data_IF_823152716904
#
_entry.id   IF_823152716904
#
_cell.length_a   1.000
_cell.length_b   1.000
_cell.length_c   1.000
_cell.angle_alpha   90.00
_cell.angle_beta   90.00
_cell.angle_gamma   90.00
#
_symmetry.space_group_name_H-M   'P 1'
#
loop_
_entity.id
_entity.type
_entity.pdbx_description
1 polymer ?
#
# COMPACT_ATOMS: atom_id res chain seq x y z
N UNK A 1 19.86 10.53 37.79
CA UNK A 1 19.07 11.26 37.30
C UNK A 1 17.63 9.95 36.85
N UNK A 2 17.10 9.48 38.06
CA UNK A 2 16.34 8.41 37.48
C UNK A 2 15.46 8.04 39.40
N UNK A 3 14.02 8.77 38.94
CA UNK A 3 12.86 8.71 40.15
C UNK A 3 11.94 9.64 39.84
N UNK A 4 11.31 10.00 38.66
CA UNK A 4 10.03 10.64 38.89
C UNK A 4 9.32 9.66 37.64
N UNK A 5 9.55 8.69 37.19
CA UNK A 5 8.42 8.03 36.83
C UNK A 5 7.51 6.98 37.24
N UNK A 6 7.69 6.67 38.62
CA UNK A 6 7.25 5.41 39.36
C UNK A 6 5.82 6.24 39.86
N UNK A 7 5.47 7.33 39.83
CA UNK A 7 4.23 8.31 40.21
C UNK A 7 3.15 8.34 39.41
N UNK A 8 3.73 8.32 38.39
CA UNK A 8 2.64 8.48 37.25
C UNK A 8 1.63 6.76 36.99
N UNK A 9 2.04 6.15 37.05
CA UNK A 9 1.71 4.51 37.23
C UNK A 9 0.77 3.81 37.58
N UNK A 10 0.78 4.38 38.77
CA UNK A 10 -0.37 4.35 40.19
C UNK A 10 -1.62 4.71 40.37
N UNK A 11 -2.11 6.47 39.08
CA UNK A 11 -3.25 6.63 39.33
C UNK A 11 -4.00 6.11 38.30
N UNK A 12 -3.38 5.07 37.63
CA UNK A 12 -4.75 5.11 36.28
C UNK A 12 -5.37 3.55 36.97
N UNK A 13 -5.01 2.90 37.91
CA UNK A 13 -5.70 1.71 38.44
C UNK A 13 -6.58 2.18 38.89
N UNK A 14 -7.46 2.99 39.74
CA UNK A 14 -7.85 2.98 40.65
C UNK A 14 -9.59 3.45 39.98
N UNK A 15 -9.38 3.25 38.16
CA UNK A 15 -11.21 3.33 38.08
C UNK A 15 -11.83 1.91 36.97
N UNK A 16 -10.91 0.97 37.49
CA UNK A 16 -11.67 -0.07 36.50
C UNK A 16 -12.86 -1.11 37.91
N UNK A 17 -12.96 -1.08 38.76
CA UNK A 17 -13.84 -1.81 40.17
C UNK A 17 -15.28 -1.14 40.19
N UNK A 18 -16.15 -0.39 39.32
CA UNK A 18 -17.57 -1.25 39.40
C UNK A 18 -18.23 -1.80 38.14
N UNK A 19 -18.84 -2.71 37.67
CA UNK A 19 -19.67 -3.07 37.43
C UNK A 19 -19.56 -4.96 37.44
N UNK A 20 -19.95 -5.77 38.50
CA UNK A 20 -20.08 -6.98 38.67
C UNK A 20 -21.96 -7.20 39.46
N UNK A 21 -22.45 -8.20 38.28
CA UNK A 21 -24.05 -8.28 39.01
C UNK A 21 -25.00 -7.52 38.32
N UNK A 22 -25.49 -7.83 37.09
CA UNK A 22 -27.61 -8.02 37.43
C UNK A 22 -27.83 -9.11 36.34
N UNK A 23 -28.19 -10.41 37.07
CA UNK A 23 -29.14 -11.46 36.76
C UNK A 23 -29.53 -11.15 35.19
N UNK A 24 -29.57 -12.10 33.93
CA UNK A 24 -30.24 -13.07 33.04
C UNK A 24 -31.67 -14.09 33.96
N UNK A 25 -33.00 -13.45 32.98
CA UNK A 25 -33.76 -14.46 33.13
C UNK A 25 -34.29 -14.72 31.74
N UNK A 26 -34.29 -15.59 30.56
CA UNK A 26 -34.83 -16.57 30.03
C UNK A 26 -36.48 -16.66 30.34
N UNK A 27 -37.25 -16.09 29.17
CA UNK A 27 -38.45 -16.80 29.04
C UNK A 27 -39.16 -16.19 27.65
N UNK A 28 -39.23 -17.62 27.63
CA UNK A 28 -40.40 -17.84 26.20
C UNK A 28 -40.82 -17.20 24.47
N UNK A 29 -40.54 -17.45 23.73
CA UNK A 29 -41.16 -18.20 22.51
C UNK A 29 -42.17 -16.98 22.01
N UNK A 30 -42.19 -16.45 20.42
CA UNK A 30 -43.04 -16.44 19.74
C UNK A 30 -42.97 -16.88 18.66
N UNK A 31 -42.90 -17.58 17.69
CA UNK A 31 -43.25 -18.71 16.71
C UNK A 31 -44.42 -17.66 15.84
N UNK A 32 -43.99 -17.49 14.34
CA UNK A 32 -45.13 -17.45 13.54
C UNK A 32 -44.64 -18.02 12.12
N UNK A 33 -45.38 -18.51 11.53
CA UNK A 33 -44.87 -18.46 9.94
C UNK A 33 -45.70 -17.98 8.84
N UNK A 34 -45.22 -18.44 7.40
CA UNK A 34 -45.63 -18.14 6.25
C UNK A 34 -45.54 -16.57 6.02
N UNK A 35 -45.34 -16.38 4.27
CA UNK A 35 -45.35 -17.74 3.70
C UNK A 35 -45.26 -17.07 2.14
N UNK A 36 -45.27 -17.69 1.30
CA UNK A 36 -44.68 -17.55 -0.43
C UNK A 36 -45.91 -17.33 -1.30
N UNK A 37 -45.56 -16.84 -2.13
CA UNK A 37 -46.29 -16.90 -3.49
C UNK A 37 -46.01 -15.81 -4.66
N UNK A 38 -45.51 -15.87 -5.44
CA UNK A 38 -45.26 -14.98 -7.02
C UNK A 38 -46.94 -14.51 -6.97
N UNK A 39 -47.16 -13.24 -7.90
CA UNK A 39 -47.80 -13.55 -9.50
C UNK A 39 -47.45 -11.95 -9.75
N UNK A 40 -47.42 -11.54 -10.88
CA UNK A 40 -47.22 -10.71 -12.13
C UNK A 40 -48.71 -9.30 -12.52
N UNK A 41 -47.89 -8.34 -12.72
CA UNK A 41 -48.63 -7.80 -14.05
C UNK A 41 -49.30 -6.47 -14.01
N UNK A 42 -49.12 -5.25 -14.55
CA UNK A 42 -49.45 -4.29 -15.50
C UNK A 42 -50.20 -3.17 -14.57
N UNK A 43 -49.55 -2.15 -15.38
CA UNK A 43 -50.45 -0.86 -16.06
C UNK A 43 -50.36 0.08 -14.83
N UNK A 44 -50.33 1.43 -15.00
CA UNK A 44 -50.51 2.30 -16.26
C UNK A 44 -49.68 3.68 -15.92
N UNK A 45 -48.80 4.26 -17.15
CA UNK A 45 -48.95 5.47 -17.25
C UNK A 45 -48.84 6.66 -16.79
N UNK A 46 -48.29 7.52 -16.82
CA UNK A 46 -48.98 9.39 -17.00
C UNK A 46 -47.23 9.86 -17.09
N UNK A 47 -47.03 10.45 -18.59
CA UNK A 47 -46.63 11.89 -19.25
C UNK A 47 -45.35 12.47 -18.61
N UNK A 48 -44.87 13.42 -19.41
CA UNK A 48 -44.03 14.62 -19.66
C UNK A 48 -42.43 14.92 -19.33
N UNK A 49 -41.78 14.60 -20.29
CA UNK A 49 -40.50 15.07 -21.07
C UNK A 49 -40.65 15.83 -21.95
N UNK A 50 -40.01 17.38 -22.37
CA UNK A 50 -38.93 17.20 -23.73
C UNK A 50 -37.62 18.11 -23.51
N UNK A 51 -37.25 17.87 -24.51
CA UNK A 51 -36.18 18.33 -25.34
C UNK A 51 -35.15 18.12 -24.50
N UNK A 52 -33.79 18.41 -25.08
CA UNK A 52 -32.86 18.53 -26.23
C UNK A 52 -31.89 17.32 -27.66
N UNK A 53 -31.98 16.71 -28.32
CA UNK A 53 -31.03 16.04 -28.66
C UNK A 53 -30.63 16.76 -30.47
N UNK A 54 -30.23 15.60 -31.52
CA UNK A 54 -29.14 14.76 -31.19
C UNK A 54 -28.12 15.40 -32.24
N UNK A 55 -27.42 14.72 -33.02
CA UNK A 55 -27.05 13.37 -33.74
C UNK A 55 -26.47 12.31 -33.38
N UNK A 56 -26.22 10.96 -33.24
CA UNK A 56 -27.05 10.36 -34.61
C UNK A 56 -25.98 9.88 -35.52
N UNK A 57 -25.23 8.46 -35.08
CA UNK A 57 -25.46 7.17 -36.28
C UNK A 57 -24.30 6.24 -35.75
N UNK A 58 -24.92 4.48 -35.92
CA UNK A 58 -25.75 4.02 -36.05
C UNK A 58 -25.78 2.30 -34.99
N UNK A 59 -26.40 1.39 -34.77
CA UNK A 59 -26.50 0.27 -34.52
C UNK A 59 -25.87 -1.02 -35.01
N UNK A 60 -25.42 -2.02 -34.58
CA UNK A 60 -26.18 -2.66 -33.92
C UNK A 60 -25.86 -3.15 -32.64
N UNK A 61 -26.59 -4.18 -31.93
CA UNK A 61 -26.47 -4.74 -31.02
C UNK A 61 -26.22 -5.94 -31.09
N UNK A 62 -25.02 -6.72 -29.73
CA UNK A 62 -25.61 -8.03 -29.72
C UNK A 62 -24.86 -8.12 -28.21
N UNK A 63 -25.78 -8.83 -27.20
CA UNK A 63 -25.82 -10.17 -26.41
C UNK A 63 -25.07 -9.63 -25.50
N UNK A 64 -25.28 -9.46 -23.93
CA UNK A 64 -24.99 -9.59 -22.43
C UNK A 64 -23.39 -9.38 -21.99
N UNK A 65 -23.20 -7.87 -21.75
CA UNK A 65 -21.76 -7.83 -21.04
C UNK A 65 -22.14 -7.91 -19.33
N UNK A 66 -21.48 -8.52 -19.38
CA UNK A 66 -20.63 -8.88 -17.94
C UNK A 66 -20.17 -7.60 -17.22
N UNK A 67 -20.65 -7.43 -15.79
CA UNK A 67 -20.09 -5.93 -15.67
C UNK A 67 -18.19 -5.67 -15.81
N UNK A 68 -17.96 -4.73 -16.77
CA UNK A 68 -16.45 -5.06 -17.15
C UNK A 68 -15.38 -4.96 -15.77
N UNK A 69 -14.70 -5.82 -15.91
CA UNK A 69 -13.77 -6.03 -14.98
C UNK A 69 -12.86 -4.59 -14.89
N UNK A 70 -12.63 -4.84 -13.48
CA UNK A 70 -12.31 -4.02 -13.06
C UNK A 70 -10.35 -3.81 -13.83
N UNK A 71 -10.45 -2.42 -14.63
CA UNK A 71 -8.81 -2.07 -15.69
C UNK A 71 -7.61 -1.99 -14.11
N UNK A 72 -7.28 -3.07 -13.91
CA UNK A 72 -6.30 -3.18 -12.79
C UNK A 72 -4.60 -2.44 -13.29
N UNK A 73 -4.01 -1.95 -12.96
CA UNK A 73 -2.87 -1.03 -12.84
C UNK A 73 -2.07 -1.80 -12.94
N UNK A 74 -1.39 -1.85 -14.29
CA UNK A 74 0.14 -2.84 -14.39
C UNK A 74 0.99 -2.70 -12.62
N UNK A 75 1.04 -4.25 -12.91
CA UNK A 75 2.10 -4.89 -11.53
C UNK A 75 1.18 -4.57 -9.91
N UNK A 76 -0.72 -4.75 -10.29
CA UNK A 76 -1.30 -4.58 -9.48
C UNK A 76 -1.96 -6.09 -9.34
N UNK A 77 -2.12 -5.98 -8.03
CA UNK A 77 -3.41 -7.31 -7.65
C UNK A 77 -4.46 -7.44 -6.32
N UNK A 78 -5.18 -8.07 -6.23
CA UNK A 78 -6.19 -8.17 -5.74
C UNK A 78 -6.50 -9.19 -5.19
N UNK A 79 -6.82 -9.42 -3.44
CA UNK A 79 -7.08 -10.49 -3.28
C UNK A 79 -8.54 -11.15 -2.45
N UNK A 80 -8.78 -11.83 -3.12
CA UNK A 80 -10.10 -12.90 -3.12
C UNK A 80 -11.01 -12.61 -1.76
N UNK A 81 -10.06 -13.09 -0.54
CA UNK A 81 -10.47 -13.54 0.85
C UNK A 81 -10.24 -12.37 1.35
N UNK A 82 -9.69 -11.44 1.09
CA UNK A 82 -9.42 -10.35 2.21
C UNK A 82 -10.01 -8.74 1.50
N UNK A 83 -9.68 -8.74 0.10
CA UNK A 83 -10.26 -7.49 -0.55
C UNK A 83 -9.12 -6.47 -0.59
N UNK A 84 -8.03 -7.30 0.24
CA UNK A 84 -6.89 -6.53 0.09
C UNK A 84 -6.00 -6.26 -1.25
N UNK A 85 -6.16 -4.51 -1.53
CA UNK A 85 -4.99 -4.47 -2.61
C UNK A 85 -3.90 -4.31 -2.24
N UNK A 86 -3.62 -4.39 -3.58
CA UNK A 86 -1.54 -4.74 -3.37
C UNK A 86 -1.12 -4.14 -4.94
N UNK A 87 -0.10 -3.06 -4.80
CA UNK A 87 0.29 -2.33 -5.70
C UNK A 87 2.79 -2.52 -5.40
N UNK A 88 2.58 -3.24 -6.65
CA UNK A 88 4.34 -3.47 -6.80
C UNK A 88 4.62 -2.55 -7.50
N UNK A 89 3.83 -1.53 -7.86
CA UNK A 89 4.17 -0.33 -9.18
C UNK A 89 5.83 0.39 -8.98
N UNK A 90 5.82 0.52 -7.38
CA UNK A 90 7.09 1.26 -6.71
C UNK A 90 8.03 0.71 -6.78
N UNK A 91 8.11 -0.81 -7.04
CA UNK A 91 9.06 -1.51 -7.23
C UNK A 91 9.66 -1.52 -8.61
N UNK A 92 8.85 -1.60 -9.45
CA UNK A 92 9.32 -1.82 -11.25
C UNK A 92 9.85 -0.10 -11.36
N UNK A 93 10.09 0.40 -12.78
CA UNK A 93 10.81 1.09 -13.81
C UNK A 93 9.34 1.32 -14.59
N UNK A 94 8.36 0.94 -14.84
CA UNK A 94 7.57 1.77 -15.51
C UNK A 94 7.43 3.03 -15.51
N UNK A 95 7.21 3.56 -14.84
CA UNK A 95 7.34 4.73 -14.27
C UNK A 95 8.38 5.78 -14.42
N UNK A 96 9.49 5.11 -14.32
CA UNK A 96 10.62 5.30 -14.02
C UNK A 96 11.79 5.89 -14.81
N UNK A 97 12.39 7.24 -15.11
CA UNK A 97 13.32 7.34 -15.71
C UNK A 97 14.95 6.32 -15.49
N UNK A 98 14.71 6.26 -14.61
CA UNK A 98 15.79 5.05 -13.71
C UNK A 98 15.52 3.67 -14.00
N UNK A 99 16.47 3.07 -14.49
CA UNK A 99 15.53 1.36 -14.71
C UNK A 99 16.15 0.70 -12.75
N UNK A 100 15.03 0.33 -12.44
CA UNK A 100 15.44 -0.19 -11.14
C UNK A 100 15.55 -1.79 -10.85
N UNK A 101 16.82 -2.34 -10.58
CA UNK A 101 17.35 -3.67 -11.22
C UNK A 101 17.70 -4.12 -9.32
N UNK A 102 16.82 -5.28 -9.08
CA UNK A 102 17.46 -5.94 -7.76
C UNK A 102 18.29 -6.84 -8.18
N UNK A 103 19.75 -6.82 -7.04
CA UNK A 103 20.78 -7.88 -7.51
C UNK A 103 20.24 -9.16 -6.10
N UNK A 104 20.25 -10.61 -6.41
CA UNK A 104 20.48 -11.25 -5.62
C UNK A 104 21.91 -12.07 -5.20
N UNK A 105 22.75 -12.65 -4.40
CA UNK A 105 23.72 -13.43 -4.56
C UNK A 105 23.10 -15.01 -3.98
N UNK A 106 23.37 -15.81 -5.24
CA UNK A 106 23.19 -17.17 -4.74
C UNK A 106 24.42 -17.80 -3.59
N UNK A 107 24.20 -17.55 -2.47
CA UNK A 107 24.97 -18.71 -1.64
C UNK A 107 25.75 -19.80 -1.87
N UNK A 108 24.53 -20.96 -2.66
CA UNK A 108 24.70 -22.10 -2.97
C UNK A 108 25.28 -21.96 -4.78
N UNK A 109 24.21 -21.13 -5.45
CA UNK A 109 24.68 -21.06 -6.93
C UNK A 109 25.44 -19.60 -6.82
N UNK A 110 26.74 -20.00 -7.25
CA UNK A 110 27.75 -18.87 -7.48
C UNK A 110 27.69 -17.72 -8.24
N UNK A 111 26.53 -17.59 -8.86
CA UNK A 111 26.77 -16.95 -9.87
C UNK A 111 25.76 -15.60 -8.92
N UNK A 112 26.06 -14.48 -9.71
CA UNK A 112 25.27 -13.18 -9.48
C UNK A 112 23.93 -12.92 -10.03
N UNK A 113 22.42 -12.82 -9.20
CA UNK A 113 21.08 -12.69 -10.41
C UNK A 113 21.06 -11.38 -10.25
N UNK A 114 20.26 -10.67 -11.25
CA UNK A 114 19.47 -9.39 -11.26
C UNK A 114 18.73 -9.64 -11.92
N UNK A 115 17.35 -8.53 -11.12
CA UNK A 115 16.01 -8.90 -11.61
C UNK A 115 15.00 -7.96 -11.78
N UNK A 116 14.28 -7.16 -12.71
CA UNK A 116 13.25 -6.17 -12.49
C UNK A 116 11.78 -7.18 -12.08
N UNK A 117 10.90 -5.59 -11.36
CA UNK A 117 9.52 -6.10 -11.08
C UNK A 117 8.66 -5.87 -11.81
N UNK A 118 8.05 -6.13 -12.57
CA UNK A 118 7.41 -5.93 -13.26
C UNK A 118 7.58 -5.50 -14.66
N UNK A 119 8.91 -5.04 -15.18
CA UNK A 119 9.85 -4.49 -15.32
C UNK A 119 11.01 -5.06 -15.93
N UNK A 120 12.42 -4.88 -16.99
CA UNK A 120 13.39 -5.44 -17.25
C UNK A 120 14.17 -4.44 -16.99
N UNK A 121 15.02 -5.07 -15.86
CA UNK A 121 16.37 -4.49 -15.58
C UNK A 121 17.47 -3.98 -16.30
N UNK A 122 16.88 -4.25 -17.41
CA UNK A 122 18.25 -4.29 -18.66
C UNK A 122 17.94 -2.56 -19.33
N UNK A 123 19.06 -2.61 -19.68
CA UNK A 123 19.35 -1.25 -21.16
C UNK A 123 18.81 -1.69 -21.98
N UNK A 124 18.18 -0.94 -22.88
CA UNK A 124 17.99 -1.55 -24.83
C UNK A 124 18.99 -1.48 -25.25
N UNK A 125 19.44 -2.94 -25.92
CA UNK A 125 20.76 -2.93 -26.90
C UNK A 125 21.76 -3.64 -25.86
N UNK A 126 21.66 -4.00 -24.79
CA UNK A 126 22.55 -5.21 -24.03
C UNK A 126 21.73 -6.63 -24.81
N UNK A 127 23.47 -6.82 -24.61
CA UNK A 127 22.99 -8.14 -25.17
C UNK A 127 23.13 -9.93 -24.01
N UNK A 128 21.43 -10.53 -24.58
CA UNK A 128 21.65 -11.40 -23.42
C UNK A 128 21.80 -13.02 -24.25
N UNK A 129 22.37 -14.00 -23.57
CA UNK A 129 22.48 -15.37 -24.28
C UNK A 129 21.50 -16.44 -24.19
N UNK A 130 21.29 -16.87 -24.86
CA UNK A 130 20.53 -17.98 -24.92
C UNK A 130 20.96 -19.40 -25.61
N UNK A 131 21.48 -20.66 -24.44
CA UNK A 131 22.05 -21.49 -24.90
C UNK A 131 20.90 -22.54 -25.66
N UNK A 132 20.77 -22.77 -27.23
CA UNK A 132 20.01 -23.81 -27.63
C UNK A 132 20.82 -24.70 -27.76
N UNK A 133 21.57 -25.40 -27.12
CA UNK A 133 22.32 -26.47 -27.17
C UNK A 133 23.61 -26.15 -27.90
N UNK A 134 23.46 -25.88 -29.00
CA UNK A 134 24.40 -25.72 -30.18
C UNK A 134 25.01 -24.08 -31.12
N UNK A 135 23.40 -23.01 -30.51
CA UNK A 135 23.38 -21.86 -31.35
C UNK A 135 23.32 -20.67 -30.33
N UNK A 136 24.06 -19.87 -30.27
CA UNK A 136 24.08 -18.36 -29.16
C UNK A 136 22.77 -17.99 -30.31
N UNK A 137 21.43 -17.80 -29.14
CA UNK A 137 20.80 -16.39 -29.67
C UNK A 137 20.50 -15.34 -28.61
N UNK A 138 21.00 -14.26 -29.55
CA UNK A 138 20.36 -13.24 -28.58
C UNK A 138 18.92 -12.37 -28.79
N UNK A 139 18.67 -12.37 -27.10
CA UNK A 139 17.44 -12.24 -27.00
C UNK A 139 17.22 -10.79 -26.72
N UNK A 140 16.32 -9.91 -27.08
CA UNK A 140 15.62 -8.76 -27.12
C UNK A 140 15.89 -8.50 -25.33
N UNK A 141 16.26 -7.34 -25.06
CA UNK A 141 16.58 -7.14 -23.94
C UNK A 141 15.43 -6.67 -22.91
N UNK A 142 14.75 -5.72 -24.19
CA UNK A 142 13.55 -5.24 -23.50
C UNK A 142 12.38 -5.89 -22.79
N UNK A 143 12.66 -7.50 -22.62
CA UNK A 143 11.09 -8.37 -22.83
C UNK A 143 12.10 -9.31 -20.89
N UNK A 144 13.44 -9.68 -20.88
CA UNK A 144 13.92 -9.92 -20.36
C UNK A 144 13.76 -9.70 -18.80
N UNK A 145 12.93 -9.83 -17.65
CA UNK A 145 12.91 -10.12 -16.64
C UNK A 145 13.79 -10.18 -15.36
N UNK A 146 14.66 -11.17 -16.05
CA UNK A 146 15.70 -11.87 -14.89
C UNK A 146 17.07 -12.01 -15.77
N UNK A 147 17.95 -12.04 -15.46
CA UNK A 147 18.89 -12.60 -15.78
C UNK A 147 20.37 -12.99 -14.52
N UNK A 148 21.08 -14.20 -14.70
CA UNK A 148 21.99 -14.24 -14.05
C UNK A 148 23.67 -13.94 -14.91
N UNK A 149 24.49 -13.24 -14.33
CA UNK A 149 26.22 -13.32 -14.60
C UNK A 149 26.27 -14.59 -14.61
N UNK A 150 27.13 -15.34 -15.00
CA UNK A 150 28.02 -16.44 -14.79
C UNK A 150 29.11 -15.60 -14.77
N UNK A 151 30.41 -16.84 -14.46
CA UNK A 151 31.97 -16.56 -14.39
C UNK A 151 32.78 -15.94 -15.37
N UNK A 152 32.14 -16.47 -16.48
CA UNK A 152 32.78 -15.85 -18.03
C UNK A 152 31.95 -14.29 -18.10
N UNK A 153 31.04 -13.59 -17.35
CA UNK A 153 30.67 -12.51 -17.28
C UNK A 153 29.15 -12.84 -18.13
N UNK A 154 29.38 -13.78 -19.10
CA UNK A 154 27.83 -13.82 -19.52
C UNK A 154 26.72 -13.68 -18.99
N UNK A 155 25.62 -13.20 -19.44
CA UNK A 155 24.47 -13.02 -19.35
C UNK A 155 23.10 -14.08 -19.57
N UNK A 156 22.53 -14.83 -18.95
CA UNK A 156 22.08 -15.95 -19.15
C UNK A 156 20.20 -15.30 -18.78
N UNK A 157 19.31 -15.51 -19.71
CA UNK A 157 17.91 -15.07 -19.30
C UNK A 157 17.46 -16.39 -18.63
N UNK A 158 16.76 -15.62 -17.34
CA UNK A 158 15.44 -16.44 -16.83
C UNK A 158 14.32 -16.55 -16.19
N UNK A 159 13.55 -15.90 -17.26
CA UNK A 159 12.61 -15.34 -17.31
C UNK A 159 12.44 -13.79 -18.16
N UNK A 160 11.09 -13.74 -19.60
CA UNK A 160 10.65 -12.13 -19.91
C UNK A 160 9.86 -11.92 -18.39
N UNK A 161 9.53 -10.59 -18.54
CA UNK A 161 8.92 -9.84 -17.33
C UNK A 161 7.31 -10.35 -17.01
N UNK A 162 6.81 -10.35 -16.49
CA UNK A 162 5.04 -9.99 -16.31
C UNK A 162 5.01 -9.03 -15.69
N UNK A 163 3.60 -8.45 -15.79
CA UNK A 163 3.51 -7.41 -15.36
C UNK A 163 1.95 -7.83 -14.29
N UNK A 164 1.73 -9.04 -14.26
CA UNK A 164 0.54 -9.46 -13.30
C UNK A 164 0.74 -10.44 -12.46
N UNK A 165 0.61 -9.71 -11.14
CA UNK A 165 1.10 -11.08 -9.61
C UNK A 165 0.04 -11.82 -9.46
N UNK A 166 0.12 -12.34 -9.34
CA UNK A 166 -0.55 -13.59 -8.81
C UNK A 166 -1.25 -13.87 -7.59
N UNK A 167 -2.18 -14.01 -6.50
CA UNK A 167 -2.14 -14.95 -5.62
C UNK A 167 -2.20 -16.03 -5.05
N UNK A 168 -1.12 -17.22 -4.66
CA UNK A 168 -1.00 -18.55 -4.62
C UNK A 168 -1.70 -18.98 -2.94
N UNK A 169 -2.70 -18.61 -2.81
CA UNK A 169 -3.19 -19.24 -1.17
C UNK A 169 -2.95 -17.10 -0.50
N UNK A 170 -2.34 -17.57 0.13
CA UNK A 170 -1.81 -16.44 0.89
C UNK A 170 -0.78 -15.55 0.51
N UNK A 171 0.37 -16.17 -0.57
CA UNK A 171 1.65 -15.78 -0.53
C UNK A 171 1.41 -14.79 -2.40
N UNK A 172 1.69 -13.93 -2.16
CA UNK A 172 1.70 -12.93 -3.60
C UNK A 172 3.05 -13.36 -4.66
N UNK A 173 2.70 -13.76 -5.43
CA UNK A 173 3.53 -14.55 -6.54
C UNK A 173 3.74 -14.25 -8.31
N UNK A 174 4.80 -13.50 -8.34
CA UNK A 174 4.99 -13.22 -9.59
C UNK A 174 6.11 -14.11 -10.67
N UNK A 175 5.13 -14.47 -12.01
CA UNK A 175 6.22 -15.61 -12.47
C UNK A 175 6.19 -15.14 -13.49
N UNK A 176 7.74 -15.56 -14.20
CA UNK A 176 8.62 -15.13 -15.52
C UNK A 176 8.77 -16.33 -15.99
N UNK A 177 8.29 -16.35 -17.56
CA UNK A 177 8.48 -17.72 -18.39
C UNK A 177 9.47 -17.30 -19.39
N UNK A 178 10.03 -18.19 -20.73
CA UNK A 178 10.00 -17.96 -21.95
C UNK A 178 11.65 -17.42 -21.77
N UNK A 179 12.68 -18.07 -20.47
CA UNK A 179 13.84 -17.33 -20.35
C UNK A 179 14.73 -18.06 -21.67
N UNK A 180 16.28 -18.38 -21.29
CA UNK A 180 17.02 -19.58 -21.83
C UNK A 180 16.47 -21.19 -21.91
N UNK A 181 16.93 -21.49 -22.33
CA UNK A 181 17.03 -23.08 -22.46
C UNK A 181 17.89 -23.96 -20.92
N UNK A 182 17.09 -24.70 -20.54
CA UNK A 182 17.19 -25.44 -19.52
C UNK A 182 18.47 -26.33 -20.08
N UNK A 183 19.53 -26.85 -18.98
CA UNK A 183 20.51 -28.29 -19.71
C UNK A 183 20.14 -29.38 -20.49
N UNK A 184 18.49 -29.35 -20.33
CA UNK A 184 17.72 -30.71 -21.01
C UNK A 184 17.69 -30.30 -22.62
N UNK A 185 17.88 -28.91 -22.65
CA UNK A 185 17.14 -28.33 -24.00
C UNK A 185 15.91 -28.45 -24.36
N UNK A 186 15.11 -28.97 -23.53
CA UNK A 186 13.46 -28.95 -23.81
C UNK A 186 12.87 -28.19 -23.41
N UNK A 187 12.82 -27.67 -22.25
CA UNK A 187 12.32 -26.49 -21.33
C UNK A 187 13.32 -25.73 -21.23
N UNK A 188 12.53 -24.65 -20.70
CA UNK A 188 12.89 -22.87 -21.14
C UNK A 188 12.80 -22.76 -19.10
N UNK A 189 13.55 -21.83 -19.19
CA UNK A 189 13.89 -21.42 -17.62
C UNK A 189 12.83 -20.23 -16.92
N UNK A 190 12.30 -20.37 -15.88
CA UNK A 190 11.47 -19.84 -15.52
C UNK A 190 11.51 -19.74 -13.77
N UNK A 191 10.88 -18.32 -13.75
CA UNK A 191 11.33 -17.72 -12.02
C UNK A 191 10.48 -17.33 -11.58
N UNK A 192 10.17 -17.85 -10.25
CA UNK A 192 9.08 -17.55 -9.33
C UNK A 192 9.54 -16.50 -8.01
N UNK A 193 9.11 -15.22 -8.48
CA UNK A 193 9.32 -14.11 -7.55
C UNK A 193 8.31 -14.39 -6.11
N UNK A 194 8.38 -14.52 -4.77
CA UNK A 194 7.66 -14.59 -4.09
C UNK A 194 7.71 -13.47 -3.11
N UNK A 195 6.84 -12.49 -2.96
CA UNK A 195 6.68 -11.58 -2.65
C UNK A 195 5.88 -12.20 -0.82
N UNK A 196 6.92 -11.39 0.08
CA UNK A 196 6.87 -11.40 1.74
C UNK A 196 6.36 -9.77 2.27
N UNK A 197 5.83 -9.30 2.59
CA UNK A 197 5.53 -7.84 3.47
C UNK A 197 6.39 -8.18 4.35
N UNK A 198 7.40 -7.04 4.70
CA UNK A 198 8.00 -6.52 5.34
C UNK A 198 7.71 -4.76 5.73
N UNK A 199 7.70 -4.37 7.05
CA UNK A 199 7.25 -3.16 7.29
C UNK A 199 8.20 -2.50 7.93
N UNK A 200 9.84 -3.16 8.31
CA UNK A 200 10.75 -2.90 8.96
C UNK A 200 11.71 -1.85 7.49
N UNK A 201 11.57 -3.01 6.55
CA UNK A 201 12.32 -2.32 5.33
C UNK A 201 11.85 -1.36 4.97
N UNK A 202 12.01 0.25 5.29
CA UNK A 202 11.07 1.55 4.65
C UNK A 202 12.34 1.75 3.23
N UNK A 203 13.43 1.91 3.34
CA UNK A 203 14.35 2.49 2.28
C UNK A 203 14.31 1.79 1.43
N UNK A 204 14.46 0.13 1.14
CA UNK A 204 14.86 -0.37 0.11
C UNK A 204 13.79 -1.75 0.01
N UNK A 205 13.28 -2.32 -0.86
CA UNK A 205 12.90 -3.96 -1.47
C UNK A 205 14.91 -4.86 -1.09
N UNK A 206 14.04 -5.82 -0.31
CA UNK A 206 15.32 -6.91 -0.41
C UNK A 206 15.18 -8.04 -1.17
N UNK A 207 15.84 -8.46 -2.18
CA UNK A 207 15.46 -9.73 -3.07
C UNK A 207 16.55 -10.82 -2.31
N UNK A 208 15.71 -11.88 -1.66
CA UNK A 208 16.41 -13.29 -1.39
C UNK A 208 16.36 -14.44 -2.08
N UNK A 209 17.56 -15.24 -2.74
CA UNK A 209 17.55 -16.17 -3.51
C UNK A 209 17.24 -17.26 -2.79
N UNK A 210 16.54 -17.88 -2.74
CA UNK A 210 15.64 -19.44 -2.06
C UNK A 210 16.75 -20.53 -2.56
N UNK A 211 16.51 -20.81 -3.77
CA UNK A 211 16.97 -21.79 -4.72
C UNK A 211 16.64 -22.12 -6.04
N UNK A 212 17.56 -23.10 -6.61
CA UNK A 212 17.31 -23.76 -8.37
C UNK A 212 16.89 -24.77 -8.29
N UNK A 213 15.91 -25.35 -9.33
CA UNK A 213 15.38 -26.72 -9.52
C UNK A 213 15.71 -27.27 -10.67
N UNK A 214 16.26 -28.00 -11.06
CA UNK A 214 16.75 -28.63 -12.57
C UNK A 214 18.04 -27.96 -13.26
N UNK A 215 18.39 -26.88 -12.48
CA UNK A 215 18.73 -25.45 -13.68
C UNK A 215 18.44 -24.78 -14.35
N UNK A 216 16.90 -24.79 -14.10
CA UNK A 216 15.96 -24.28 -14.89
C UNK A 216 14.87 -23.14 -14.31
N UNK A 217 14.32 -24.35 -13.22
CA UNK A 217 13.21 -23.01 -12.19
C UNK A 217 13.63 -22.44 -11.09
N UNK A 218 13.86 -20.67 -11.03
CA UNK A 218 14.44 -20.50 -10.15
C UNK A 218 13.32 -19.74 -9.16
N UNK A 219 13.56 -19.89 -7.60
CA UNK A 219 12.89 -19.40 -6.69
C UNK A 219 13.85 -17.95 -5.74
N UNK A 220 12.73 -16.67 -5.31
CA UNK A 220 13.29 -15.50 -5.12
C UNK A 220 12.21 -15.50 -4.39
N UNK A 221 12.47 -14.98 -3.02
CA UNK A 221 11.45 -14.26 -1.79
C UNK A 221 12.24 -12.65 -2.25
N UNK A 222 10.75 -11.82 -2.54
CA UNK A 222 11.02 -10.57 -2.53
C UNK A 222 10.21 -10.02 -0.91
N UNK A 223 11.32 -9.15 -0.03
CA UNK A 223 10.77 -8.60 1.13
C UNK A 223 10.49 -6.77 0.90
N UNK A 224 9.38 -6.60 1.31
CA UNK A 224 9.28 -5.27 1.31
C UNK A 224 7.57 -4.83 1.37
N UNK A 225 7.69 -3.39 1.73
CA UNK A 225 6.35 -2.77 1.55
C UNK A 225 5.36 -3.28 1.22
N UNK A 226 5.53 -2.70 0.11
CA UNK A 226 4.77 -2.88 -0.87
C UNK A 226 4.08 -4.46 -1.28
N UNK A 227 4.26 -5.03 -0.39
CA UNK A 227 3.62 -6.45 -0.36
C UNK A 227 3.01 -6.43 0.97
N UNK A 228 2.52 -5.40 1.77
CA UNK A 228 1.60 -5.26 2.52
C UNK A 228 0.42 -5.03 2.09
N UNK A 229 -0.99 -5.22 2.78
CA UNK A 229 -2.25 -4.97 2.37
C UNK A 229 -2.09 -3.16 2.68
N UNK A 230 -2.51 -2.66 1.34
CA UNK A 230 -2.86 -0.57 2.08
C UNK A 230 -4.36 -0.53 2.89
N UNK A 231 -3.99 -0.94 4.20
CA UNK A 231 -4.61 -0.73 5.06
C UNK A 231 -5.12 0.81 4.62
N UNK A 232 -5.97 1.82 4.67
CA UNK A 232 -6.51 3.22 4.86
C UNK A 232 -5.05 3.85 6.03
N UNK A 233 -4.04 4.87 4.81
CA UNK A 233 -3.73 5.36 6.55
C UNK A 233 -4.25 6.20 7.45
N UNK A 234 -4.37 5.49 8.68
CA UNK A 234 -5.54 6.44 9.30
C UNK A 234 -4.10 7.36 10.42
N UNK A 235 -4.50 8.17 8.94
CA UNK A 235 -4.18 9.56 9.95
C UNK A 235 -3.46 9.89 10.84
N UNK A 236 -2.10 9.76 10.47
CA UNK A 236 -0.78 10.70 11.56
C UNK A 236 -1.65 12.33 11.91
N UNK A 237 -1.80 12.63 10.98
CA UNK A 237 -2.90 13.48 11.24
C UNK A 237 -3.65 14.06 12.50
N UNK A 238 -4.09 12.78 13.33
CA UNK A 238 -5.19 12.77 14.28
C UNK A 238 -4.08 12.77 15.25
N UNK A 239 -2.75 12.78 15.95
CA UNK A 239 -2.01 13.19 16.55
C UNK A 239 -2.20 14.79 16.48
N UNK A 240 -2.08 15.57 15.32
CA UNK A 240 -1.94 16.90 15.37
C UNK A 240 -3.28 17.65 15.46
N UNK A 241 -4.30 17.02 15.23
CA UNK A 241 -5.54 17.36 15.61
C UNK A 241 -5.78 17.33 16.98
N UNK A 242 -5.61 16.72 17.69
CA UNK A 242 -5.13 16.30 19.42
C UNK A 242 -4.58 17.32 20.02
N UNK A 243 -2.91 17.69 19.44
CA UNK A 243 -2.49 18.85 19.66
C UNK A 243 -2.77 20.41 19.68
N UNK A 244 -3.70 20.54 18.74
CA UNK A 244 -4.64 22.03 18.37
C UNK A 244 -5.46 22.13 19.64
N UNK A 245 -6.23 20.86 19.71
CA UNK A 245 -7.77 21.53 20.86
C UNK A 245 -7.00 21.67 21.85
N UNK A 246 -5.74 20.85 22.32
CA UNK A 246 -4.98 21.25 23.42
C UNK A 246 -4.67 22.31 24.00
N UNK A 247 -4.05 23.10 22.75
CA UNK A 247 -3.39 24.11 22.70
C UNK A 247 -4.68 25.29 22.69
N UNK A 248 -5.42 25.24 21.80
CA UNK A 248 -6.82 26.27 22.19
C UNK A 248 -7.96 26.21 23.37
N UNK A 249 -7.59 25.11 23.89
CA UNK A 249 -8.37 24.84 25.26
C UNK A 249 -7.62 25.80 26.21
N UNK A 250 -6.09 25.77 26.07
CA UNK A 250 -5.24 26.63 26.99
C UNK A 250 -5.37 27.77 26.73
N UNK A 251 -5.45 28.07 25.43
CA UNK A 251 -5.66 29.94 25.20
C UNK A 251 -7.32 29.83 25.92
N UNK A 252 -8.03 29.00 25.65
CA UNK A 252 -9.34 29.92 26.16
C UNK A 252 -9.46 30.00 27.13
N UNK A 253 -8.98 29.11 28.30
CA UNK A 253 -8.74 29.49 30.11
C UNK A 253 -8.12 30.68 30.17
N UNK A 254 -7.14 30.78 29.44
CA UNK A 254 -6.12 31.77 29.47
C UNK A 254 -6.40 33.22 29.63
N UNK A 255 -7.52 33.08 28.57
CA UNK A 255 -8.23 34.46 27.61
C UNK A 255 -9.52 34.59 28.61
N UNK A 256 -10.22 33.75 29.08
CA UNK A 256 -11.67 33.67 29.71
C UNK A 256 -11.05 34.36 30.74
N UNK A 257 -9.98 33.51 31.97
CA UNK A 257 -9.76 33.31 33.06
C UNK A 257 -8.86 35.02 33.16
N UNK A 258 -8.28 35.31 32.42
CA UNK A 258 -7.55 36.33 32.36
C UNK A 258 -8.39 37.82 32.27
N UNK A 259 -9.97 37.39 31.49
CA UNK A 259 -11.24 38.46 30.96
C UNK A 259 -11.84 38.49 32.41
N UNK A 260 -12.29 37.74 33.04
CA UNK A 260 -13.00 37.51 34.43
C UNK A 260 -12.34 38.07 35.15
N UNK A 261 -10.91 37.51 35.44
CA UNK A 261 -10.07 38.48 36.70
C UNK A 261 -10.32 40.16 36.20
N UNK A 262 -9.56 40.80 34.62
CA UNK A 262 -9.84 42.20 34.72
C UNK A 262 -11.43 42.78 34.70
N UNK A 263 -12.60 42.06 34.73
CA UNK A 263 -13.78 42.54 34.11
C UNK A 263 -14.55 42.81 36.18
N UNK A 264 -14.31 41.38 37.23
CA UNK A 264 -13.89 41.58 38.48
C UNK A 264 -13.84 41.80 39.11
N UNK A 265 -12.22 41.68 39.18
CA UNK A 265 -11.15 42.46 40.23
C UNK A 265 -10.76 43.59 40.04
N UNK A 266 -10.81 44.02 38.86
CA UNK A 266 -10.39 45.62 38.39
C UNK A 266 -11.61 46.72 37.74
N UNK A 267 -12.23 46.26 37.47
CA UNK A 267 -13.77 46.70 37.48
C UNK A 267 -13.92 47.74 36.21
N UNK A 268 -12.92 47.60 35.29
CA UNK A 268 -12.71 48.97 34.56
C UNK A 268 -13.95 48.20 32.76
N UNK A 269 -14.11 49.21 32.48
CA UNK A 269 -15.47 49.07 31.04
C UNK A 269 -14.67 49.72 30.35
N UNK A 270 -14.96 49.02 28.93
CA UNK A 270 -14.59 49.46 27.91
C UNK A 270 -13.38 48.30 26.98
N UNK A 271 -13.30 48.96 25.82
CA UNK A 271 -12.76 48.06 24.89
C UNK A 271 -10.87 47.73 25.21
N UNK A 272 -10.25 48.72 26.23
CA UNK A 272 -8.94 48.90 26.74
C UNK A 272 -8.60 47.41 27.53
N UNK A 273 -9.36 46.35 27.52
CA UNK A 273 -9.63 45.04 28.82
C UNK A 273 -8.68 43.88 27.68
N UNK A 274 -8.25 43.92 26.80
CA UNK A 274 -7.47 43.02 25.90
C UNK A 274 -6.22 43.10 26.85
N UNK A 275 -5.40 41.53 27.19
CA UNK A 275 -3.94 41.19 27.62
C UNK A 275 -3.23 42.37 26.60
N UNK A 276 -2.47 43.78 27.04
CA UNK A 276 -1.76 43.71 25.27
C UNK A 276 -0.19 43.14 24.92
N UNK A 277 -0.69 41.93 24.04
CA UNK A 277 -0.09 40.94 23.62
C UNK A 277 0.97 41.69 23.24
N UNK A 278 1.82 42.33 23.96
CA UNK A 278 3.54 42.04 23.22
C UNK A 278 4.10 40.84 23.35
N UNK A 279 2.95 39.87 22.81
CA UNK A 279 3.89 38.55 22.76
C UNK A 279 3.85 38.25 21.48
N UNK A 280 4.02 39.17 20.07
CA UNK A 280 4.25 38.98 19.07
C UNK A 280 6.38 39.60 18.59
N UNK A 281 6.35 40.43 19.74
CA UNK A 281 7.76 40.95 20.26
C UNK A 281 9.02 39.50 21.00
N UNK A 282 8.02 39.19 21.55
CA UNK A 282 8.55 37.27 22.48
C UNK A 282 8.55 36.76 22.06
N UNK A 283 7.87 36.07 20.33
CA UNK A 283 7.69 35.30 20.22
C UNK A 283 8.55 35.52 18.80
N UNK A 284 8.82 36.32 18.18
CA UNK A 284 9.76 36.39 16.96
C UNK A 284 11.13 36.12 17.81
N UNK A 285 11.65 36.52 18.86
CA UNK A 285 12.64 36.38 19.50
C UNK A 285 13.03 34.71 20.31
N UNK A 286 11.74 34.11 19.91
CA UNK A 286 11.88 32.91 20.33
C UNK A 286 12.23 31.71 19.32
N UNK A 287 11.72 32.47 18.36
CA UNK A 287 12.42 31.67 16.61
C UNK A 287 13.09 31.56 15.80
N UNK A 288 13.63 33.55 16.36
CA UNK A 288 15.14 33.74 15.55
C UNK A 288 16.03 33.17 16.55
N UNK A 289 16.02 32.50 17.46
CA UNK A 289 17.25 31.99 18.49
C UNK A 289 17.57 30.37 18.21
N UNK A 290 16.89 29.82 17.18
CA UNK A 290 17.10 28.08 17.24
C UNK A 290 16.69 27.66 15.88
N UNK A 291 17.86 28.33 14.96
CA UNK A 291 18.11 27.79 13.66
C UNK A 291 19.57 28.20 13.17
N UNK A 292 20.41 27.69 13.60
CA UNK A 292 22.11 28.06 13.49
C UNK A 292 22.05 26.38 12.57
N UNK A 293 22.38 26.05 11.73
CA UNK A 293 23.18 25.00 10.59
C UNK A 293 24.39 25.46 10.68
N UNK A 294 25.20 24.45 11.41
CA UNK A 294 26.55 24.07 11.10
C UNK A 294 26.65 22.42 10.91
#
# INVERSE_FOLDING_TARGET
MKFGYLSFLTLICASSQVADALSVPNILHKRWDYGTSDIASSLKSSTKNPKKSPPTSSEPIKDGEEPPAPTLSPCSATQSLTNGFYDLSDLSSIDKESIVAWSAKGHDYNNNFTLGICSSPLKPNVEVNSNNGQQRLSINSSEVGAYYTAADGEKYSIGNFNQTPVFRGKKLTLTYTNGSYCPNGIDRKSTILSFQCDREILAKAQVSFVGVLHDCDYFFEVRTVHACATAHKSDDLAVIWIFLFIFLAALFVYCSGGFLYKRIVLNRRGWRQLPTYNLGNKMSSALSGGVSID
#
